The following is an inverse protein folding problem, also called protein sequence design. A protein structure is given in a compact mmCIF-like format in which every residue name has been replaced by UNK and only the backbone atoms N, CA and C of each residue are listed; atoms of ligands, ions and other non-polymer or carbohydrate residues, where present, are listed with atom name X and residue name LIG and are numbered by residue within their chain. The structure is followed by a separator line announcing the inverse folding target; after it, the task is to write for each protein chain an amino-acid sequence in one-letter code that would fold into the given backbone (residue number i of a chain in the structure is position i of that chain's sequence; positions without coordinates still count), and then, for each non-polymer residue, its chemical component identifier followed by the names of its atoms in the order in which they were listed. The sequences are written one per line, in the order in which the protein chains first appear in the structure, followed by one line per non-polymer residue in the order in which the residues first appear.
data_IF_273592707910
#
_entry.id   IF_273592707910
#
_cell.length_a   1.000
_cell.length_b   1.000
_cell.length_c   1.000
_cell.angle_alpha   90.00
_cell.angle_beta   90.00
_cell.angle_gamma   90.00
#
_symmetry.space_group_name_H-M   'P 1'
#
loop_
_entity.id
_entity.type
_entity.pdbx_description
1 polymer ?
#
# COMPACT_ATOMS: atom_id res chain seq x y z
N UNK A 1 9.60 13.64 26.54
CA UNK A 1 8.11 14.26 26.64
C UNK A 1 8.13 15.95 25.05
N UNK A 2 9.33 15.79 24.40
CA UNK A 2 9.17 17.43 23.46
C UNK A 2 8.51 16.79 22.40
N UNK A 3 8.40 15.75 22.04
CA UNK A 3 7.83 15.34 20.61
C UNK A 3 6.02 15.53 20.16
N UNK A 4 5.96 14.75 21.48
CA UNK A 4 4.09 14.73 21.22
C UNK A 4 2.94 15.28 20.58
N UNK A 5 3.70 16.77 20.57
CA UNK A 5 2.45 17.71 19.98
C UNK A 5 2.41 17.74 18.42
N UNK A 6 3.55 16.63 17.61
CA UNK A 6 3.74 16.42 16.53
C UNK A 6 2.32 15.57 16.01
N UNK A 7 1.94 14.59 16.91
CA UNK A 7 1.05 13.46 16.41
C UNK A 7 -0.33 14.67 16.25
N UNK A 8 -0.32 15.94 16.97
CA UNK A 8 -1.36 16.89 16.71
C UNK A 8 -1.63 17.45 15.42
N UNK A 9 -0.75 17.13 14.42
CA UNK A 9 -0.45 17.78 13.37
C UNK A 9 -0.93 16.96 12.67
N UNK A 10 -1.70 17.03 11.81
CA UNK A 10 -2.51 16.28 10.69
C UNK A 10 -1.51 15.80 9.23
N UNK A 11 -0.30 16.16 9.41
CA UNK A 11 0.66 15.92 8.25
C UNK A 11 1.50 15.08 8.66
N UNK A 12 1.62 15.05 10.36
CA UNK A 12 2.60 14.01 10.89
C UNK A 12 2.63 12.79 10.79
N UNK A 13 3.55 12.08 10.09
CA UNK A 13 3.66 10.66 9.26
C UNK A 13 3.46 9.36 10.70
N UNK A 14 4.06 10.09 11.83
CA UNK A 14 4.14 8.98 13.08
C UNK A 14 2.23 8.61 13.76
N UNK A 15 1.61 9.55 13.15
CA UNK A 15 0.19 9.60 13.72
C UNK A 15 -0.28 8.20 13.45
N UNK A 16 -0.80 7.74 14.03
CA UNK A 16 -1.91 6.32 13.68
C UNK A 16 -2.83 6.45 12.84
N UNK A 17 -3.55 7.66 12.91
CA UNK A 17 -4.62 7.56 11.03
C UNK A 17 -3.66 7.96 10.19
N UNK A 18 -2.33 8.04 9.84
CA UNK A 18 -1.64 8.30 8.86
C UNK A 18 -0.90 6.62 8.73
N UNK A 19 -0.29 5.92 9.73
CA UNK A 19 -0.40 4.97 9.76
C UNK A 19 -1.51 4.13 8.94
N UNK A 20 -2.32 4.18 9.38
CA UNK A 20 -3.16 3.32 9.19
C UNK A 20 -3.46 3.66 7.74
N UNK A 21 -3.75 4.96 6.80
CA UNK A 21 -3.84 5.15 5.72
C UNK A 21 -2.73 4.67 4.84
N UNK A 22 -1.44 4.93 5.08
CA UNK A 22 -0.70 4.46 4.44
C UNK A 22 -0.67 2.42 4.55
N UNK A 23 -0.75 1.96 5.77
CA UNK A 23 -1.23 0.25 5.88
C UNK A 23 -2.25 0.07 4.75
N UNK A 24 -3.34 0.76 4.53
CA UNK A 24 -4.52 0.46 3.79
C UNK A 24 -4.25 0.81 2.37
N UNK A 25 -3.37 1.76 1.76
CA UNK A 25 -2.38 1.84 0.80
C UNK A 25 -1.74 0.68 0.15
N UNK A 26 -0.90 0.19 0.93
CA UNK A 26 -0.03 -0.67 0.77
C UNK A 26 -0.90 -1.89 0.46
N UNK A 27 -1.80 -2.59 1.68
CA UNK A 27 -2.86 -3.70 1.11
C UNK A 27 -3.47 -3.12 -0.60
N UNK A 28 -4.21 -2.34 -0.45
CA UNK A 28 -4.50 -2.12 -1.97
C UNK A 28 -3.65 -2.46 -3.10
N UNK A 29 -2.50 -2.13 -2.92
CA UNK A 29 -1.44 -1.83 -3.79
C UNK A 29 -1.03 -3.62 -4.15
N UNK A 30 -0.14 -4.21 -2.83
CA UNK A 30 -0.34 -5.67 -3.16
C UNK A 30 -1.74 -6.66 -3.66
N UNK A 31 -2.67 -6.12 -3.61
CA UNK A 31 -3.74 -6.93 -3.95
C UNK A 31 -4.04 -6.70 -5.55
N UNK A 32 -4.07 -5.03 -6.08
CA UNK A 32 -3.52 -4.93 -7.06
C UNK A 32 -2.36 -5.41 -7.90
N UNK A 33 -1.13 -5.56 -7.38
CA UNK A 33 -0.14 -6.51 -8.15
C UNK A 33 0.17 -7.81 -8.59
N UNK A 34 -1.10 -8.34 -7.48
CA UNK A 34 -1.12 -9.81 -7.37
C UNK A 34 -1.84 -10.19 -8.56
N UNK A 35 -3.48 -8.89 -8.86
CA UNK A 35 -3.84 -9.56 -9.92
C UNK A 35 -3.16 -9.22 -11.18
N UNK A 36 -2.36 -8.33 -11.05
CA UNK A 36 -1.54 -7.76 -12.54
C UNK A 36 -0.48 -9.18 -13.06
N UNK A 37 0.22 -9.75 -11.87
CA UNK A 37 1.11 -10.51 -12.34
C UNK A 37 0.33 -12.03 -12.48
N UNK A 38 -1.06 -12.18 -12.30
CA UNK A 38 -1.83 -13.64 -12.71
C UNK A 38 -1.86 -13.10 -13.75
N UNK A 39 -2.21 -11.87 -14.15
CA UNK A 39 -2.73 -11.50 -15.64
C UNK A 39 -1.67 -11.69 -16.58
N UNK A 40 -0.62 -11.28 -16.45
CA UNK A 40 0.77 -11.40 -17.04
C UNK A 40 1.17 -12.41 -16.85
N UNK A 41 1.02 -13.72 -16.23
CA UNK A 41 0.97 -15.00 -16.56
C UNK A 41 -0.07 -15.63 -17.08
N UNK A 42 -1.18 -15.00 -17.50
CA UNK A 42 -2.05 -15.75 -18.48
C UNK A 42 -1.40 -15.72 -19.79
N UNK A 43 -1.35 -14.05 -20.25
CA UNK A 43 -0.86 -13.34 -21.33
C UNK A 43 0.03 -14.62 -21.91
N UNK A 44 1.23 -14.77 -21.03
CA UNK A 44 2.55 -15.45 -21.24
C UNK A 44 2.41 -17.09 -21.67
N UNK A 45 1.40 -17.50 -20.91
CA UNK A 45 0.71 -19.03 -21.24
C UNK A 45 -0.22 -19.08 -22.34
N UNK A 46 -1.20 -17.88 -23.29
CA UNK A 46 -1.86 -17.85 -24.13
C UNK A 46 -0.58 -17.53 -25.16
N UNK A 47 0.80 -16.69 -24.97
CA UNK A 47 1.66 -16.73 -26.19
C UNK A 47 2.47 -17.65 -26.33
N UNK A 48 2.79 -18.81 -25.68
CA UNK A 48 3.43 -20.20 -25.57
C UNK A 48 2.72 -21.18 -26.11
N UNK A 49 1.54 -21.18 -26.07
CA UNK A 49 0.57 -21.94 -27.05
C UNK A 49 0.50 -21.89 -28.26
#
# INVERSE_FOLDING_TARGET
MALKFLNKKGWHTGSLRNIENVWKAEQKHNAEEKKLDELRKQIQEERER
#
